data_IF_793985691285
#
_entry.id   IF_793985691285
#
_cell.length_a   1.000
_cell.length_b   1.000
_cell.length_c   1.000
_cell.angle_alpha   90.00
_cell.angle_beta   90.00
_cell.angle_gamma   90.00
#
_symmetry.space_group_name_H-M   'P 1'
#
loop_
_entity.id
_entity.type
_entity.pdbx_description
1 polymer ?
#
# COMPACT_ATOMS: atom_id res chain seq x y z
N UNK A 1 -2.33 13.13 18.58
CA UNK A 1 -0.93 13.68 18.78
C UNK A 1 -0.11 12.78 17.74
N UNK A 2 -0.32 11.67 17.53
CA UNK A 2 0.07 10.68 16.18
C UNK A 2 0.23 11.39 15.06
N UNK A 3 -0.76 11.70 14.51
CA UNK A 3 -1.56 12.82 13.56
C UNK A 3 -0.83 14.22 13.55
N UNK A 4 -0.79 14.95 14.57
CA UNK A 4 -0.16 16.05 14.50
C UNK A 4 1.28 15.99 14.27
N UNK A 5 2.15 15.38 14.59
CA UNK A 5 3.23 14.58 14.58
C UNK A 5 3.39 14.31 13.59
N UNK A 6 2.80 13.52 12.44
CA UNK A 6 3.04 12.95 10.96
C UNK A 6 2.74 14.58 10.12
N UNK A 7 1.68 15.48 10.69
CA UNK A 7 1.26 16.29 9.53
C UNK A 7 2.70 17.32 9.69
N UNK A 8 3.45 17.50 11.06
CA UNK A 8 4.44 18.58 10.97
C UNK A 8 5.23 18.10 10.46
N UNK A 9 5.65 16.69 10.82
CA UNK A 9 6.91 15.95 10.07
C UNK A 9 7.17 16.05 8.39
N UNK A 10 5.80 16.05 7.50
CA UNK A 10 5.55 15.77 6.75
C UNK A 10 5.78 17.36 5.87
N UNK A 11 5.36 18.38 6.64
CA UNK A 11 5.58 19.92 6.44
C UNK A 11 6.86 20.56 6.29
N UNK A 12 7.53 20.20 7.73
CA UNK A 12 8.59 20.64 7.83
C UNK A 12 9.85 20.14 7.33
N UNK A 13 9.81 18.64 7.00
CA UNK A 13 10.98 17.93 6.72
C UNK A 13 10.53 17.46 5.34
N UNK A 14 9.35 16.81 5.22
CA UNK A 14 9.27 16.30 3.87
C UNK A 14 8.84 17.91 2.64
N UNK A 15 8.68 18.54 3.28
CA UNK A 15 8.58 19.87 2.36
C UNK A 15 6.84 19.67 1.49
N UNK A 16 5.89 19.19 2.62
CA UNK A 16 4.83 18.37 1.71
C UNK A 16 3.61 19.52 2.38
N UNK A 17 2.48 19.75 1.56
CA UNK A 17 1.29 19.89 1.82
C UNK A 17 0.27 18.80 2.41
N UNK A 18 -0.06 18.72 3.74
CA UNK A 18 -0.63 17.58 3.68
C UNK A 18 -2.49 17.75 4.83
N UNK A 19 -3.64 17.19 3.99
CA UNK A 19 -4.55 17.19 4.70
C UNK A 19 -5.20 16.05 5.41
N UNK A 20 -5.65 16.64 6.86
CA UNK A 20 -6.35 15.13 7.63
C UNK A 20 -7.03 14.15 6.67
N UNK A 21 -7.19 13.36 6.44
CA UNK A 21 -8.49 12.60 6.02
C UNK A 21 -8.90 11.88 7.37
N UNK A 22 -10.66 11.69 7.18
CA UNK A 22 -11.41 11.20 8.23
C UNK A 22 -11.30 9.64 7.87
N UNK A 23 -10.27 8.61 8.43
CA UNK A 23 -10.68 7.40 8.10
C UNK A 23 -11.73 6.54 8.54
N UNK A 24 -12.05 5.28 8.64
CA UNK A 24 -12.86 4.52 9.33
C UNK A 24 -11.87 3.81 10.68
N UNK A 25 -13.61 3.39 11.23
CA UNK A 25 -13.05 2.83 12.69
C UNK A 25 -13.90 1.39 12.33
N UNK A 26 -13.46 0.56 13.54
CA UNK A 26 -14.08 -0.65 13.49
C UNK A 26 -15.62 -0.45 13.95
N UNK A 27 -15.99 0.34 14.42
CA UNK A 27 -17.57 0.72 14.53
C UNK A 27 -18.44 0.59 13.34
N UNK A 28 -17.57 1.36 12.54
CA UNK A 28 -18.42 1.46 11.38
C UNK A 28 -18.72 0.26 10.14
N UNK A 29 -18.00 -0.73 11.02
CA UNK A 29 -17.77 -2.16 10.15
C UNK A 29 -19.65 -2.42 9.41
N UNK A 30 -20.48 -2.89 10.06
CA UNK A 30 -21.39 -2.92 9.64
C UNK A 30 -22.20 -2.89 8.53
N UNK A 31 -21.77 -0.99 8.99
CA UNK A 31 -22.34 -0.08 7.56
C UNK A 31 -21.35 -0.18 6.45
N UNK A 32 -20.26 -0.59 6.59
CA UNK A 32 -19.50 -0.15 5.51
C UNK A 32 -19.42 -1.86 4.64
N UNK A 33 -19.70 -2.74 5.33
CA UNK A 33 -20.59 -4.14 4.46
C UNK A 33 -21.71 -4.18 3.78
N UNK A 34 -22.74 -3.51 4.61
CA UNK A 34 -23.99 -2.87 3.64
C UNK A 34 -23.96 -2.30 2.57
N UNK A 35 -22.73 -0.82 2.73
CA UNK A 35 -22.30 -0.18 1.40
C UNK A 35 -21.59 -0.50 0.66
N UNK A 36 -21.00 -1.51 0.86
CA UNK A 36 -19.58 -2.50 0.08
C UNK A 36 -19.84 -3.74 -0.02
N UNK A 37 -20.64 -4.36 -0.61
CA UNK A 37 -20.36 -6.21 -0.80
C UNK A 37 -19.07 -7.14 -0.60
N UNK A 38 -18.22 -6.26 -0.57
CA UNK A 38 -17.02 -7.11 -0.94
C UNK A 38 -17.39 -8.27 0.10
N UNK A 39 -16.50 -9.52 -0.96
CA UNK A 39 -16.26 -10.73 -0.37
C UNK A 39 -15.06 -10.47 0.22
N UNK A 40 -15.41 -10.60 1.71
CA UNK A 40 -13.85 -10.72 2.38
C UNK A 40 -13.69 -11.80 2.65
N UNK A 41 -12.48 -12.29 1.98
CA UNK A 41 -11.30 -13.35 2.11
C UNK A 41 -11.38 -13.76 3.58
N UNK A 42 -12.44 -15.04 3.87
CA UNK A 42 -12.15 -15.93 5.38
C UNK A 42 -11.49 -16.98 5.37
N UNK A 43 -9.93 -16.02 5.66
CA UNK A 43 -8.66 -17.13 6.07
C UNK A 43 -8.39 -16.58 7.21
N UNK A 44 -9.01 -16.97 8.22
CA UNK A 44 -8.47 -17.15 9.64
C UNK A 44 -7.11 -16.60 9.86
N UNK A 45 -6.22 -17.31 9.32
CA UNK A 45 -4.71 -17.33 8.77
C UNK A 45 -4.07 -15.73 8.67
N UNK A 46 -5.00 -15.09 7.51
CA UNK A 46 -4.56 -13.95 7.08
C UNK A 46 -5.49 -12.72 8.46
N UNK A 47 -5.89 -12.99 8.84
CA UNK A 47 -6.46 -11.98 10.02
C UNK A 47 -6.39 -12.04 10.89
N UNK A 48 -5.92 -13.57 11.77
CA UNK A 48 -5.65 -13.69 13.17
C UNK A 48 -4.64 -13.32 13.64
N UNK A 49 -3.57 -13.11 13.11
CA UNK A 49 -2.21 -12.75 13.92
C UNK A 49 -1.87 -11.92 14.67
N UNK A 50 -2.41 -10.70 14.15
CA UNK A 50 -1.83 -9.27 14.53
C UNK A 50 -3.09 -8.63 14.96
N UNK A 51 -4.20 -8.26 14.49
CA UNK A 51 -5.39 -7.44 14.46
C UNK A 51 -6.50 -7.91 15.01
N UNK A 52 -7.51 -7.15 15.22
CA UNK A 52 -8.79 -7.02 15.36
C UNK A 52 -9.34 -6.90 14.19
N UNK A 53 -9.97 -8.31 13.63
CA UNK A 53 -10.70 -8.58 12.26
C UNK A 53 -11.49 -6.87 11.72
N UNK A 54 -12.15 -6.22 12.55
CA UNK A 54 -12.75 -5.12 12.34
C UNK A 54 -12.41 -4.22 11.88
N UNK A 55 -11.24 -4.05 12.81
CA UNK A 55 -9.92 -2.38 12.64
C UNK A 55 -9.26 -2.83 11.43
N UNK A 56 -8.83 -4.14 10.99
CA UNK A 56 -8.17 -3.99 9.92
C UNK A 56 -9.26 -3.95 8.50
N UNK A 57 -10.35 -4.38 8.79
CA UNK A 57 -11.33 -4.21 7.79
C UNK A 57 -11.51 -2.89 7.62
N UNK A 58 -11.75 -2.21 8.68
CA UNK A 58 -12.15 -0.81 8.91
C UNK A 58 -10.89 -0.10 8.20
N UNK A 59 -9.43 -0.21 8.35
CA UNK A 59 -8.03 0.08 7.54
C UNK A 59 -7.78 0.06 5.94
N UNK A 60 -8.87 -1.12 5.83
CA UNK A 60 -9.07 -1.33 4.10
C UNK A 60 -9.56 -0.29 3.71
N UNK A 61 -11.10 0.37 4.11
CA UNK A 61 -11.88 0.96 3.57
C UNK A 61 -11.58 2.43 3.80
N UNK A 62 -10.57 2.70 4.62
CA UNK A 62 -10.19 4.00 4.79
C UNK A 62 -9.17 4.12 3.70
N UNK A 63 -8.11 3.32 3.09
CA UNK A 63 -7.25 2.81 1.99
C UNK A 63 -8.15 2.92 0.52
N UNK A 64 -8.91 2.29 0.80
CA UNK A 64 -10.13 1.84 -0.32
C UNK A 64 -10.96 3.52 -0.76
N UNK A 65 -11.44 4.36 0.73
CA UNK A 65 -11.98 5.76 0.13
C UNK A 65 -10.74 7.28 -0.44
N UNK A 66 -9.10 6.25 -0.25
CA UNK A 66 -8.76 7.46 -0.84
C UNK A 66 -7.94 7.31 -2.28
N UNK A 67 -7.88 5.59 -2.49
CA UNK A 67 -8.41 5.16 -3.64
C UNK A 67 -9.26 5.89 -4.70
N UNK A 68 -10.66 5.83 -4.19
CA UNK A 68 -11.82 6.78 -4.92
C UNK A 68 -11.46 7.54 -5.13
N UNK A 69 -10.57 8.79 -4.01
CA UNK A 69 -10.75 9.74 -4.36
C UNK A 69 -9.49 10.48 -5.29
N UNK A 70 -8.66 9.50 -5.14
CA UNK A 70 -7.19 9.82 -6.22
C UNK A 70 -8.13 9.64 -7.84
N UNK A 71 -8.64 8.38 -7.52
CA UNK A 71 -9.50 8.26 -9.04
C UNK A 71 -10.24 9.37 -9.67
N UNK A 72 -11.28 10.10 -8.65
CA UNK A 72 -12.43 11.09 -8.58
C UNK A 72 -11.37 12.51 -8.76
N UNK A 73 -10.48 13.13 -8.22
CA UNK A 73 -9.65 13.81 -8.66
C UNK A 73 -8.88 14.37 -9.78
N UNK A 74 -8.43 12.82 -9.95
CA UNK A 74 -7.05 12.53 -10.99
C UNK A 74 -5.56 12.81 -10.81
N UNK A 75 -5.86 13.21 -9.85
CA UNK A 75 -4.57 13.17 -9.84
C UNK A 75 -3.49 12.44 -8.96
N UNK A 76 -2.44 11.92 -8.51
CA UNK A 76 -1.47 11.41 -8.21
C UNK A 76 -1.54 11.85 -6.66
N UNK A 77 -1.62 11.10 -5.18
CA UNK A 77 -1.71 11.14 -3.68
C UNK A 77 -0.74 10.71 -3.17
N UNK A 78 -0.32 11.22 -2.85
CA UNK A 78 0.13 10.33 -0.78
C UNK A 78 -0.77 10.24 0.24
N UNK A 79 -0.84 9.13 0.06
CA UNK A 79 -1.12 8.25 1.76
C UNK A 79 -0.17 8.00 2.47
N UNK A 80 -0.92 8.74 3.71
CA UNK A 80 0.43 8.33 4.99
C UNK A 80 -0.75 7.96 6.16
N UNK A 81 -0.29 6.65 6.85
CA UNK A 81 -1.02 6.68 8.01
C UNK A 81 -0.14 7.24 9.35
N UNK A 82 -1.43 7.56 10.38
CA UNK A 82 -1.04 8.62 11.11
C UNK A 82 0.02 8.72 12.51
N UNK A 83 0.31 7.23 12.05
CA UNK A 83 2.16 7.79 12.94
C UNK A 83 3.20 7.64 11.84
N UNK A 84 2.94 8.09 10.96
CA UNK A 84 4.31 8.40 10.03
C UNK A 84 4.90 9.33 10.12
N UNK A 85 6.06 9.26 10.06
CA UNK A 85 6.86 10.36 10.40
C UNK A 85 8.47 10.73 9.53
N UNK A 86 8.47 11.74 8.66
CA UNK A 86 9.67 11.99 7.83
C UNK A 86 10.35 11.95 8.16
N UNK A 87 11.88 11.78 7.64
CA UNK A 87 13.21 11.53 8.19
C UNK A 87 13.89 12.59 6.79
N UNK A 88 13.21 13.01 5.65
CA UNK A 88 13.86 13.61 4.52
C UNK A 88 12.93 14.44 3.42
N UNK A 89 13.51 15.10 2.95
CA UNK A 89 12.48 15.82 1.86
C UNK A 89 12.42 14.87 0.69
N UNK A 90 10.82 15.39 0.61
CA UNK A 90 10.29 13.96 -0.12
C UNK A 90 10.95 14.90 -2.02
N UNK A 91 11.44 13.68 -2.49
CA UNK A 91 11.36 14.13 -4.22
C UNK A 91 10.34 13.28 -4.81
N UNK A 92 9.70 13.95 -5.91
CA UNK A 92 8.78 13.32 -6.62
C UNK A 92 9.62 12.35 -7.75
N UNK A 93 8.69 11.51 -8.03
CA UNK A 93 8.78 10.64 -9.35
C UNK A 93 7.90 10.14 -10.04
N UNK A 94 7.96 9.92 -11.07
CA UNK A 94 7.04 9.61 -12.50
C UNK A 94 7.01 8.17 -12.66
N UNK A 95 5.93 7.21 -12.35
CA UNK A 95 6.29 6.05 -11.94
C UNK A 95 4.58 5.32 -11.91
N UNK A 96 4.19 4.43 -13.52
CA UNK A 96 2.66 3.74 -12.86
C UNK A 96 2.46 2.41 -12.00
N UNK A 97 2.20 3.29 -10.99
CA UNK A 97 2.40 2.23 -10.08
C UNK A 97 2.22 2.89 -8.57
N UNK A 98 2.50 1.93 -7.42
CA UNK A 98 2.64 2.33 -6.11
C UNK A 98 4.18 2.51 -6.39
N UNK A 99 4.38 3.64 -5.35
CA UNK A 99 5.74 4.04 -4.74
C UNK A 99 5.84 4.14 -3.31
N UNK A 100 6.66 2.94 -2.78
CA UNK A 100 6.46 2.99 -1.14
C UNK A 100 7.55 3.85 -1.03
N UNK A 101 7.50 5.14 0.23
CA UNK A 101 7.89 6.27 0.09
C UNK A 101 8.66 5.77 2.36
N UNK A 102 7.96 4.98 2.49
CA UNK A 102 8.46 4.62 4.13
C UNK A 102 8.82 3.15 3.65
N UNK A 103 9.79 3.33 4.87
CA UNK A 103 10.66 1.66 4.80
C UNK A 103 9.80 0.96 5.36
N UNK A 104 9.60 -0.09 4.53
CA UNK A 104 9.07 -1.37 4.65
C UNK A 104 9.65 -2.27 5.94
N UNK A 105 8.53 -2.61 6.86
CA UNK A 105 8.91 -3.19 7.94
C UNK A 105 9.10 -5.08 7.97
N UNK A 106 9.10 -5.32 6.87
CA UNK A 106 9.66 -6.28 6.65
C UNK A 106 10.30 -6.72 5.16
N UNK A 107 10.88 -5.95 4.63
CA UNK A 107 12.03 -6.27 3.56
C UNK A 107 12.18 -8.38 3.33
N UNK A 108 11.83 -8.79 3.37
CA UNK A 108 11.58 -10.43 3.40
C UNK A 108 10.98 -11.32 2.11
N UNK A 109 11.65 -10.64 0.60
CA UNK A 109 11.42 -11.37 0.11
C UNK A 109 12.14 -12.40 0.29
N UNK A 110 11.71 -13.95 -1.32
CA UNK A 110 12.95 -14.40 -1.37
C UNK A 110 14.16 -14.39 -1.69
N UNK A 111 15.37 -15.24 -1.25
CA UNK A 111 16.26 -14.55 -1.67
C UNK A 111 16.89 -14.21 -2.94
N UNK A 112 15.86 -13.88 -3.69
CA UNK A 112 16.12 -13.30 -5.38
C UNK A 112 14.61 -12.00 -5.71
N UNK A 113 15.01 -11.34 -4.76
CA UNK A 113 14.21 -9.49 -4.88
C UNK A 113 14.79 -9.07 -5.71
N UNK A 114 14.53 -8.88 -6.91
CA UNK A 114 15.42 -8.32 -7.67
C UNK A 114 14.59 -6.82 -7.27
N UNK A 115 15.60 -5.49 -7.43
CA UNK A 115 15.68 -4.34 -7.68
C UNK A 115 16.13 -3.70 -8.83
N UNK A 116 14.91 -3.46 -9.53
CA UNK A 116 15.57 -2.44 -10.31
C UNK A 116 15.76 -1.13 -11.23
N UNK A 117 16.62 -0.33 -10.94
CA UNK A 117 16.53 0.90 -10.81
C UNK A 117 15.49 1.39 -12.18
N UNK A 118 14.60 2.17 -11.66
CA UNK A 118 13.94 2.86 -12.62
C UNK A 118 14.29 4.29 -13.01
N UNK A 119 14.51 4.69 -12.10
CA UNK A 119 15.41 6.50 -11.86
C UNK A 119 15.76 7.14 -10.83
N UNK A 120 16.33 7.96 -11.30
CA UNK A 120 17.40 8.66 -9.92
C UNK A 120 17.45 10.01 -9.96
N UNK A 121 17.27 10.88 -8.88
CA UNK A 121 17.35 12.25 -9.09
C UNK A 121 17.54 12.36 -7.81
N UNK A 122 18.80 13.05 -7.66
CA UNK A 122 19.95 13.40 -6.63
C UNK A 122 19.92 12.25 -5.73
N UNK A 123 20.06 12.22 -4.59
CA UNK A 123 20.96 10.73 -4.27
C UNK A 123 19.73 9.72 -3.72
N UNK A 124 18.95 10.18 -4.38
CA UNK A 124 17.55 9.05 -4.15
C UNK A 124 17.58 8.36 -5.75
N UNK A 125 16.85 7.08 -5.25
CA UNK A 125 16.87 5.68 -6.17
C UNK A 125 15.47 5.67 -6.37
N UNK A 126 15.02 5.33 -7.09
CA UNK A 126 13.52 4.47 -7.58
C UNK A 126 13.87 3.41 -7.79
N UNK A 127 13.56 2.27 -7.10
CA UNK A 127 13.83 1.23 -7.35
C UNK A 127 12.08 0.00 -7.86
N UNK A 128 12.34 -1.05 -8.84
CA UNK A 128 11.21 -1.50 -9.08
C UNK A 128 11.29 -3.20 -8.43
N UNK A 129 10.36 -3.23 -7.76
CA UNK A 129 10.40 -4.43 -7.17
C UNK A 129 10.61 -5.73 -8.22
N UNK A 130 11.46 -6.56 -8.63
CA UNK A 130 11.21 -7.77 -9.21
C UNK A 130 11.09 -8.96 -9.31
N UNK A 131 11.48 -9.89 -9.90
CA UNK A 131 11.48 -11.52 -9.40
C UNK A 131 12.36 -11.89 -10.31
N UNK A 132 13.06 -12.78 -9.85
CA UNK A 132 14.47 -13.86 -10.47
C UNK A 132 13.13 -14.95 -10.86
N UNK A 133 13.01 -15.34 -12.22
CA UNK A 133 12.54 -16.07 -12.86
C UNK A 133 11.16 -16.34 -12.79
N UNK A 134 10.23 -15.06 -12.88
CA UNK A 134 8.87 -14.65 -12.89
C UNK A 134 9.04 -14.21 -14.48
N UNK A 135 8.21 -14.63 -15.21
CA UNK A 135 7.97 -14.38 -16.77
C UNK A 135 7.49 -13.07 -16.06
N UNK A 136 7.82 -12.01 -17.46
CA UNK A 136 7.54 -10.61 -17.70
C UNK A 136 5.82 -10.37 -17.58
N UNK A 137 5.28 -10.44 -16.19
CA UNK A 137 3.61 -10.03 -15.95
C UNK A 137 3.22 -10.67 -14.51
N UNK A 138 2.51 -11.02 -14.35
CA UNK A 138 2.10 -11.10 -12.70
C UNK A 138 2.18 -12.46 -12.41
N UNK A 139 2.62 -12.83 -11.47
CA UNK A 139 2.90 -13.91 -11.11
C UNK A 139 1.83 -14.62 -11.31
N UNK A 140 1.91 -16.09 -11.06
CA UNK A 140 0.73 -17.00 -11.39
C UNK A 140 -0.31 -17.16 -9.97
N UNK A 141 -1.59 -16.83 -10.31
CA UNK A 141 -2.54 -17.00 -9.13
C UNK A 141 -2.75 -18.22 -7.77
N UNK A 142 -1.62 -19.13 -8.25
CA UNK A 142 -1.34 -19.96 -7.15
C UNK A 142 -0.56 -19.49 -6.07
N UNK A 143 0.41 -18.32 -6.11
CA UNK A 143 0.73 -17.82 -5.33
C UNK A 143 0.31 -16.57 -4.69
N UNK A 144 -0.24 -16.31 -5.38
CA UNK A 144 -1.66 -14.85 -4.83
C UNK A 144 -1.66 -14.82 -3.59
N UNK A 145 -1.87 -13.70 -2.68
CA UNK A 145 -2.73 -13.17 -1.05
C UNK A 145 -3.71 -13.97 -1.11
N UNK A 146 -4.28 -14.03 -2.46
CA UNK A 146 -5.65 -14.40 -2.27
C UNK A 146 -6.27 -15.62 -2.03
N UNK A 147 -5.48 -16.54 -2.54
CA UNK A 147 -5.10 -18.18 -2.75
C UNK A 147 -4.44 -19.11 -1.84
N UNK A 148 -3.24 -18.47 -1.76
CA UNK A 148 -1.63 -18.84 -0.86
C UNK A 148 -2.16 -18.91 0.48
N UNK A 149 -2.35 -19.92 1.31
CA UNK A 149 -2.00 -20.32 2.63
C UNK A 149 -0.98 -20.25 3.46
N UNK A 150 -0.03 -20.14 2.44
CA UNK A 150 1.64 -19.74 2.98
C UNK A 150 2.40 -18.39 3.41
N UNK A 151 2.92 -18.02 4.21
CA UNK A 151 3.77 -16.76 4.98
C UNK A 151 4.68 -16.69 3.44
N UNK A 152 4.80 -17.30 2.49
CA UNK A 152 6.29 -17.35 1.58
C UNK A 152 5.47 -16.79 0.36
N UNK A 153 4.01 -16.65 0.29
CA UNK A 153 3.54 -15.60 -0.64
C UNK A 153 3.17 -14.29 -0.25
N UNK A 154 2.89 -13.75 1.16
CA UNK A 154 3.36 -12.43 1.65
C UNK A 154 4.61 -11.56 1.19
N UNK A 155 5.21 -12.30 0.54
CA UNK A 155 7.10 -11.40 0.09
C UNK A 155 6.56 -10.40 -0.81
N UNK A 156 4.95 -10.27 -1.41
CA UNK A 156 5.11 -9.54 -2.39
C UNK A 156 3.89 -8.54 -2.33
N UNK A 157 3.84 -8.31 -0.73
CA UNK A 157 2.72 -7.42 -0.31
C UNK A 157 3.49 -6.13 0.20
N UNK A 158 2.75 -4.85 0.33
CA UNK A 158 3.19 -3.50 0.67
C UNK A 158 3.35 -3.88 2.15
N UNK A 159 4.33 -4.47 2.79
CA UNK A 159 4.26 -4.74 3.69
C UNK A 159 4.63 -3.09 4.89
N UNK A 160 3.82 -2.56 5.78
CA UNK A 160 3.43 -1.70 6.56
C UNK A 160 3.37 -0.64 5.15
N UNK A 161 2.07 -0.36 4.38
CA UNK A 161 1.89 0.30 3.62
C UNK A 161 1.47 1.31 4.64
N UNK A 162 2.28 2.23 5.64
CA UNK A 162 2.13 3.67 6.49
C UNK A 162 2.66 4.63 5.14
N UNK A 163 3.41 4.86 4.44
CA UNK A 163 3.86 5.96 3.17
C UNK A 163 3.67 5.20 1.99
N UNK A 164 2.55 5.69 0.96
CA UNK A 164 3.00 5.64 -0.36
C UNK A 164 2.61 6.69 -1.67
N UNK A 165 2.70 6.78 -2.45
CA UNK A 165 1.79 7.05 -3.55
C UNK A 165 1.56 6.42 -4.74
N UNK A 166 0.52 6.89 -5.20
CA UNK A 166 -0.78 6.44 -5.88
C UNK A 166 -1.31 7.15 -7.06
N UNK A 167 -0.60 6.65 -8.33
CA UNK A 167 -1.68 7.32 -9.79
C UNK A 167 -3.40 7.07 -9.57
N UNK A 168 -4.05 7.49 -10.33
CA UNK A 168 -5.53 7.30 -10.56
C UNK A 168 -5.58 5.96 -11.30
N UNK A 169 -5.00 5.60 -12.17
CA UNK A 169 -4.65 4.25 -13.10
C UNK A 169 -4.76 3.13 -12.20
N UNK A 170 -3.36 3.58 -11.20
CA UNK A 170 -3.45 2.62 -10.67
C UNK A 170 -4.09 2.39 -9.39
N UNK A 171 -4.83 3.30 -8.52
CA UNK A 171 -6.13 2.98 -7.29
C UNK A 171 -7.56 2.59 -7.89
N UNK A 172 -7.59 2.55 -9.55
CA UNK A 172 -8.91 1.80 -10.31
C UNK A 172 -8.92 0.53 -10.48
N UNK A 173 -7.92 0.36 -10.49
CA UNK A 173 -6.89 -1.06 -10.45
C UNK A 173 -7.12 -2.27 -9.38
N UNK A 174 -6.70 -0.98 -8.00
CA UNK A 174 -7.18 -1.73 -6.78
C UNK A 174 -8.04 -1.93 -6.25
N UNK A 175 -9.40 -0.94 -6.89
CA UNK A 175 -10.40 -0.75 -6.76
C UNK A 175 -11.07 -1.84 -7.26
N UNK A 176 -10.77 -1.98 -8.71
CA UNK A 176 -11.56 -3.06 -9.65
C UNK A 176 -10.91 -4.50 -8.86
N UNK A 177 -10.08 -4.71 -8.41
CA UNK A 177 -9.44 -5.94 -7.82
C UNK A 177 -9.99 -6.39 -6.65
N UNK A 178 -10.38 -4.96 -5.40
CA UNK A 178 -11.24 -5.39 -4.76
C UNK A 178 -12.87 -5.67 -4.99
N UNK A 179 -13.65 -5.49 -6.17
CA UNK A 179 -14.66 -6.06 -6.46
C UNK A 179 -14.90 -8.06 -6.95
N UNK A 180 -13.45 -7.64 -7.74
CA UNK A 180 -13.08 -9.09 -8.70
C UNK A 180 -13.13 -10.29 -7.82
N UNK A 181 -11.97 -9.95 -7.20
CA UNK A 181 -10.77 -10.94 -5.54
C UNK A 181 -11.61 -11.01 -4.13
N UNK A 182 -12.24 -9.87 -4.00
CA UNK A 182 -12.61 -9.72 -2.71
C UNK A 182 -11.48 -8.69 -2.01
N UNK A 183 -11.69 -8.66 -0.83
CA UNK A 183 -10.45 -7.73 0.44
C UNK A 183 -10.09 -8.79 1.28
N UNK A 184 -8.91 -8.51 1.41
CA UNK A 184 -7.75 -8.31 2.33
C UNK A 184 -6.92 -7.30 3.09
N UNK A 185 -6.43 -7.51 4.06
CA UNK A 185 -5.61 -6.43 4.37
C UNK A 185 -5.03 -5.21 3.76
N UNK A 186 -5.14 -4.26 3.81
CA UNK A 186 -4.60 -3.23 2.64
C UNK A 186 -3.58 -3.47 2.58
N UNK A 187 -2.22 -3.66 3.34
CA UNK A 187 -1.08 -4.08 2.93
C UNK A 187 -1.24 -5.62 2.21
N UNK A 188 -1.79 -6.09 2.46
CA UNK A 188 -1.88 -7.30 1.83
C UNK A 188 -2.47 -7.60 -0.03
N UNK A 189 -3.42 -5.81 0.01
CA UNK A 189 -4.27 -5.95 -1.43
C UNK A 189 -3.06 -5.06 -1.91
N UNK A 190 -2.43 -3.94 -1.59
CA UNK A 190 -1.26 -3.66 -2.48
C UNK A 190 -0.09 -4.81 -2.56
N UNK A 191 -0.54 -5.34 -3.87
CA UNK A 191 0.66 -6.44 -4.28
C UNK A 191 0.83 -6.32 -5.43
N UNK A 192 2.32 -7.38 -5.95
CA UNK A 192 2.17 -7.35 -7.36
C UNK A 192 1.91 -7.99 -8.37
N UNK A 193 1.03 -8.79 -7.52
CA UNK A 193 -0.15 -9.21 -8.47
C UNK A 193 -1.41 -8.72 -9.15
N UNK A 194 -1.26 -7.51 -8.25
CA UNK A 194 -3.02 -6.58 -8.97
C UNK A 194 -1.88 -5.11 -9.96
N UNK A 195 -0.71 -4.71 -9.34
CA UNK A 195 -0.30 -3.63 -9.53
C UNK A 195 1.39 -3.44 -9.49
N UNK A 196 2.39 -2.74 -9.97
CA UNK A 196 3.57 -2.53 -10.21
C UNK A 196 3.63 -1.63 -8.64
N UNK A 197 5.05 -1.75 -8.41
CA UNK A 197 5.57 -1.63 -6.80
C UNK A 197 6.93 -1.37 -6.86
N UNK A 198 6.67 0.11 -6.58
CA UNK A 198 8.56 0.66 -6.73
C UNK A 198 9.07 1.63 -5.11
N UNK A 199 9.81 1.32 -4.98
CA UNK A 199 10.50 1.75 -3.61
C UNK A 199 11.77 2.84 -3.77
N UNK A 200 11.81 3.62 -2.73
CA UNK A 200 12.70 4.90 -2.87
C UNK A 200 13.76 4.58 -1.68
N UNK A 201 15.07 4.58 -2.24
CA UNK A 201 15.95 4.11 -1.61
C UNK A 201 16.81 5.42 -1.61
N UNK A 202 17.39 6.37 -0.26
CA UNK A 202 16.71 5.99 0.62
C UNK A 202 15.14 6.41 0.90
N UNK A 203 14.84 5.56 2.10
CA UNK A 203 13.03 5.79 2.49
C UNK A 203 12.88 7.46 2.87
N UNK A 204 11.94 8.11 2.62
CA UNK A 204 12.08 9.05 3.19
C UNK A 204 10.77 9.23 4.45
N UNK A 205 10.83 8.07 4.61
CA UNK A 205 9.44 8.26 5.92
C UNK A 205 9.99 6.88 7.33
N UNK A 206 9.26 7.09 8.45
CA UNK A 206 9.46 5.41 8.91
C UNK A 206 8.13 5.87 9.80
#
# INVERSE_FOLDING_TARGET
ESVKRTIFSAKEIGGLEVEAWKGHDRYEFKELRKKYPFKILDKKEIWDKFCYFESTIACFFSHFSLWKKCVETKEKIMIMEHDTIFTDRYVDFDFEGVITIGKPLWVTGPNNDIRELVDKKDDVELLRWGCNGCPPGLPSLEHSPYTCSNFKCNSWCLKGAHAYIITPITAEKLIEKSYELGIVPADNHINRYNIEIAETQPSFAY
#
